data_IF_354009348525
#
_entry.id   IF_354009348525
#
_cell.length_a   1.000
_cell.length_b   1.000
_cell.length_c   1.000
_cell.angle_alpha   90.00
_cell.angle_beta   90.00
_cell.angle_gamma   90.00
#
_symmetry.space_group_name_H-M   'P 1'
#
loop_
_entity.id
_entity.type
_entity.pdbx_description
1 polymer ?
#
# COMPACT_ATOMS: atom_id res chain seq x y z
N UNK A 1 27.20 15.05 30.50
CA UNK A 1 25.69 15.16 29.37
C UNK A 1 24.88 14.30 29.82
N UNK A 2 23.81 14.81 30.51
CA UNK A 2 23.27 14.01 31.25
C UNK A 2 22.17 12.85 30.59
N UNK A 3 22.58 11.63 31.33
CA UNK A 3 21.49 10.45 30.72
C UNK A 3 20.22 10.88 31.04
N UNK A 4 19.50 10.39 29.73
CA UNK A 4 17.58 11.02 29.75
C UNK A 4 17.27 9.08 29.90
N UNK A 5 16.28 9.13 31.22
CA UNK A 5 15.64 7.93 31.27
C UNK A 5 14.64 7.26 29.95
N UNK A 6 15.30 7.24 29.17
CA UNK A 6 14.08 6.72 27.77
C UNK A 6 14.10 5.53 27.42
N UNK A 7 14.61 4.54 28.75
CA UNK A 7 14.35 3.10 28.26
C UNK A 7 13.23 2.46 28.76
N UNK A 8 13.12 2.39 30.02
CA UNK A 8 11.81 1.87 30.52
C UNK A 8 10.96 2.67 30.29
N UNK A 9 10.31 3.86 30.29
CA UNK A 9 8.77 4.28 29.67
C UNK A 9 9.24 3.88 28.21
N UNK A 10 10.31 3.65 27.54
CA UNK A 10 9.60 3.39 26.09
C UNK A 10 9.10 2.65 26.00
N UNK A 11 9.94 1.07 26.80
CA UNK A 11 9.51 -0.12 27.02
C UNK A 11 8.13 -0.47 27.20
N UNK A 12 7.63 0.33 28.29
CA UNK A 12 6.37 0.29 28.94
C UNK A 12 5.48 0.86 27.88
N UNK A 13 5.26 1.98 26.82
CA UNK A 13 4.83 2.16 25.80
C UNK A 13 4.82 1.84 24.72
N UNK A 14 5.78 1.01 24.71
CA UNK A 14 5.90 -0.09 23.53
C UNK A 14 4.88 -1.48 23.86
N UNK A 15 5.01 -1.94 25.13
CA UNK A 15 4.50 -3.12 25.44
C UNK A 15 2.60 -3.05 25.50
N UNK A 16 2.44 -1.63 25.85
CA UNK A 16 0.91 -1.00 25.94
C UNK A 16 0.27 -1.08 24.35
N UNK A 17 0.98 -0.25 23.35
CA UNK A 17 0.71 -0.18 22.09
C UNK A 17 0.55 -1.42 21.50
N UNK A 18 1.60 -2.69 22.04
CA UNK A 18 1.41 -3.99 21.70
C UNK A 18 -0.32 -4.39 21.99
N UNK A 19 -0.40 -4.00 23.25
CA UNK A 19 -1.64 -4.85 23.74
C UNK A 19 -2.51 -4.19 23.14
N UNK A 20 -2.62 -3.04 23.12
CA UNK A 20 -4.14 -2.29 21.97
C UNK A 20 -4.14 -2.64 20.78
N UNK A 21 -3.08 -2.61 20.25
CA UNK A 21 -2.84 -3.25 18.47
C UNK A 21 -3.10 -4.33 18.01
N UNK A 22 -2.75 -5.54 18.46
CA UNK A 22 -2.69 -6.87 18.59
C UNK A 22 -3.95 -7.21 18.39
N UNK A 23 -5.29 -7.53 19.01
CA UNK A 23 -6.58 -7.86 18.65
C UNK A 23 -7.30 -6.94 17.36
N UNK A 24 -6.56 -6.03 16.91
CA UNK A 24 -6.63 -5.51 15.50
C UNK A 24 -6.02 -5.55 14.37
N UNK A 25 -5.00 -6.32 14.40
CA UNK A 25 -3.81 -6.98 13.62
C UNK A 25 -4.45 -6.89 12.18
N UNK A 26 -5.48 -7.82 12.10
CA UNK A 26 -6.24 -8.30 10.94
C UNK A 26 -7.26 -7.17 10.16
N UNK A 27 -7.22 -6.10 11.42
CA UNK A 27 -8.35 -5.03 10.80
C UNK A 27 -7.40 -3.57 9.66
N UNK A 28 -6.32 -3.84 10.58
CA UNK A 28 -5.11 -2.52 10.19
C UNK A 28 -4.38 -3.46 9.22
N UNK A 29 -3.94 -4.43 8.77
CA UNK A 29 -3.50 -5.51 7.55
C UNK A 29 -4.44 -5.06 6.30
N UNK A 30 -6.07 -5.28 6.91
CA UNK A 30 -6.66 -4.90 5.88
C UNK A 30 -6.79 -3.84 5.19
N UNK A 31 -6.88 -2.77 6.12
CA UNK A 31 -6.89 -1.25 5.72
C UNK A 31 -5.52 -0.81 4.93
N UNK A 32 -4.46 -0.86 5.08
CA UNK A 32 -3.06 -1.01 4.58
C UNK A 32 -3.42 -1.44 3.15
N UNK A 33 -4.08 -2.60 2.70
CA UNK A 33 -4.20 -3.36 1.67
C UNK A 33 -5.11 -2.43 0.60
N UNK A 34 -6.30 -2.32 1.61
CA UNK A 34 -7.16 -1.09 0.81
C UNK A 34 -6.79 0.16 0.21
N UNK A 35 -5.76 0.06 1.08
CA UNK A 35 -5.10 1.64 0.69
C UNK A 35 -4.05 1.45 -0.60
N UNK A 36 -3.40 0.37 0.28
CA UNK A 36 -2.34 0.18 -1.50
C UNK A 36 -3.14 -0.01 -2.64
N UNK A 37 -4.14 -1.04 -2.72
CA UNK A 37 -5.03 -1.25 -3.76
C UNK A 37 -5.68 0.29 -4.15
N UNK A 38 -5.93 1.04 -3.44
CA UNK A 38 -6.25 2.52 -4.09
C UNK A 38 -5.57 3.00 -4.50
N UNK A 39 -4.39 2.92 -4.32
CA UNK A 39 -3.40 3.80 -4.81
C UNK A 39 -2.96 3.91 -6.21
N UNK A 40 -2.92 2.13 -6.04
CA UNK A 40 -2.49 1.40 -7.37
C UNK A 40 -3.83 1.84 -8.42
N UNK A 41 -5.01 1.44 -8.17
CA UNK A 41 -6.20 1.97 -8.91
C UNK A 41 -5.76 4.00 -9.29
N UNK A 42 -5.39 4.49 -8.75
CA UNK A 42 -5.47 5.81 -8.82
C UNK A 42 -3.71 6.03 -9.92
N UNK A 43 -3.19 5.11 -9.68
CA UNK A 43 -1.68 5.86 -10.64
C UNK A 43 -1.86 5.03 -11.66
N UNK A 44 -2.80 4.00 -12.32
CA UNK A 44 -3.18 3.15 -13.19
C UNK A 44 -4.92 3.55 -13.88
N UNK A 45 -5.33 4.83 -13.17
CA UNK A 45 -6.55 5.15 -13.48
C UNK A 45 -6.65 5.44 -14.99
N UNK A 46 -5.56 6.02 -15.54
CA UNK A 46 -5.54 6.00 -17.19
C UNK A 46 -5.57 4.78 -17.79
N UNK A 47 -5.02 3.37 -17.89
CA UNK A 47 -4.88 2.47 -18.39
C UNK A 47 -6.25 1.48 -18.26
N UNK A 48 -6.87 2.00 -16.72
CA UNK A 48 -8.51 1.77 -17.20
C UNK A 48 -9.36 2.43 -17.78
N UNK A 49 -9.04 3.67 -18.67
CA UNK A 49 -9.73 4.49 -19.35
C UNK A 49 -10.51 6.11 -18.44
N UNK A 50 -10.11 5.64 -17.04
CA UNK A 50 -10.65 6.79 -15.93
C UNK A 50 -9.87 7.88 -16.42
N UNK A 51 -9.87 8.84 -17.14
CA UNK A 51 -9.11 10.42 -16.67
C UNK A 51 -8.28 10.55 -15.24
N UNK A 52 -7.18 10.82 -15.09
CA UNK A 52 -6.75 11.04 -14.08
C UNK A 52 -5.44 12.59 -14.57
N UNK A 53 -6.11 13.30 -13.16
CA UNK A 53 -5.58 14.70 -13.69
C UNK A 53 -4.14 14.79 -13.01
N UNK A 54 -3.51 13.84 -12.54
CA UNK A 54 -2.31 14.14 -11.92
C UNK A 54 -1.21 12.66 -12.41
N UNK A 55 -1.33 12.09 -13.47
CA UNK A 55 -0.90 11.19 -14.27
C UNK A 55 0.45 11.72 -14.64
N UNK A 56 0.70 12.30 -14.93
CA UNK A 56 2.08 13.12 -15.31
C UNK A 56 2.65 12.74 -14.16
N UNK A 57 2.55 13.56 -12.39
CA UNK A 57 3.11 13.30 -11.60
C UNK A 57 3.51 11.60 -11.02
N UNK A 58 2.60 10.98 -11.10
CA UNK A 58 2.63 9.20 -11.09
C UNK A 58 3.10 8.71 -11.88
N UNK A 59 3.93 9.18 -13.07
CA UNK A 59 4.31 8.18 -14.09
C UNK A 59 5.52 7.27 -13.44
N UNK A 60 6.50 8.34 -12.60
CA UNK A 60 7.65 8.22 -12.38
C UNK A 60 7.84 6.69 -11.18
N UNK A 61 5.93 6.84 -10.52
CA UNK A 61 6.06 5.70 -9.80
C UNK A 61 5.61 4.27 -10.17
N UNK A 62 5.50 4.21 -11.76
CA UNK A 62 4.85 3.00 -12.66
C UNK A 62 5.65 1.69 -12.28
N UNK A 63 7.40 1.96 -12.15
CA UNK A 63 8.19 0.81 -12.48
C UNK A 63 8.26 0.45 -11.13
N UNK A 64 8.12 0.60 -9.93
CA UNK A 64 7.69 0.49 -8.43
C UNK A 64 6.32 -0.46 -8.38
N UNK A 65 5.49 0.19 -9.55
CA UNK A 65 4.38 -0.55 -9.20
C UNK A 65 4.07 -1.80 -9.60
N UNK A 66 5.01 -2.11 -10.74
CA UNK A 66 4.95 -3.20 -11.83
C UNK A 66 5.07 -4.39 -10.92
N UNK A 67 6.03 -4.00 -9.57
CA UNK A 67 6.61 -5.05 -9.09
C UNK A 67 5.31 -6.23 -8.33
N UNK A 68 4.55 -4.84 -8.25
CA UNK A 68 3.12 -5.37 -7.29
C UNK A 68 2.07 -5.66 -8.09
N UNK A 69 1.99 -5.39 -9.36
CA UNK A 69 1.00 -5.47 -10.26
C UNK A 69 0.07 -6.48 -10.50
N UNK A 70 1.04 -7.86 -10.39
CA UNK A 70 0.38 -9.12 -10.37
C UNK A 70 -0.64 -9.52 -9.55
N UNK A 71 0.08 -9.60 -8.21
CA UNK A 71 -1.15 -9.54 -7.56
C UNK A 71 -2.10 -8.58 -7.31
N UNK A 72 -2.13 -7.37 -7.19
CA UNK A 72 -3.00 -6.20 -7.16
C UNK A 72 -4.24 -6.36 -8.65
N UNK A 73 -4.00 -6.72 -9.47
CA UNK A 73 -5.24 -7.24 -10.60
C UNK A 73 -5.56 -8.33 -10.28
N UNK A 74 -4.78 -9.55 -9.68
CA UNK A 74 -5.24 -10.47 -9.48
C UNK A 74 -6.76 -10.41 -8.52
N UNK A 75 -6.12 -9.53 -6.93
CA UNK A 75 -7.40 -9.36 -6.26
C UNK A 75 -8.16 -8.29 -6.61
N UNK A 76 -7.85 -7.27 -7.48
CA UNK A 76 -8.81 -6.18 -7.95
C UNK A 76 -10.37 -7.85 -9.20
N UNK A 77 -10.04 -8.85 -9.34
CA UNK A 77 -10.48 -9.89 -10.27
C UNK A 77 -10.19 -9.48 -11.59
N UNK A 78 -9.21 -8.91 -12.29
CA UNK A 78 -9.33 -8.89 -13.86
C UNK A 78 -9.06 -10.56 -14.21
N UNK A 79 -9.85 -10.82 -15.24
CA UNK A 79 -9.21 -11.74 -16.10
C UNK A 79 -7.72 -11.68 -16.59
N UNK A 80 -7.58 -10.38 -17.13
CA UNK A 80 -6.18 -9.52 -18.25
C UNK A 80 -5.70 -8.56 -17.69
N UNK A 81 -4.03 -8.64 -18.04
CA UNK A 81 -3.83 -7.32 -17.67
C UNK A 81 -4.80 -5.77 -17.98
N UNK A 82 -5.04 -5.12 -17.73
CA UNK A 82 -5.31 -3.90 -18.27
C UNK A 82 -4.39 -2.48 -19.22
N UNK A 83 -2.78 -3.29 -19.04
CA UNK A 83 -1.94 -2.45 -19.24
C UNK A 83 -1.52 -3.17 -21.05
N UNK A 84 -2.02 -2.29 -21.92
CA UNK A 84 -1.74 -2.32 -23.26
C UNK A 84 -0.51 -3.52 -23.66
N UNK A 85 0.61 -2.88 -23.05
CA UNK A 85 2.28 -3.00 -22.89
C UNK A 85 2.30 -4.06 -22.08
N UNK A 86 1.98 -4.35 -21.08
CA UNK A 86 2.15 -5.63 -20.01
C UNK A 86 1.59 -7.02 -20.33
N UNK A 87 1.26 -7.47 -20.90
CA UNK A 87 0.85 -8.87 -21.18
C UNK A 87 1.42 -9.71 -19.50
N UNK A 88 0.33 -9.45 -18.74
CA UNK A 88 0.32 -10.13 -17.38
C UNK A 88 -0.79 -11.69 -17.37
N UNK A 89 -0.38 -12.32 -17.25
CA UNK A 89 -1.01 -13.99 -17.27
C UNK A 89 -1.40 -14.45 -18.86
#
# INVERSE_FOLDING_TARGET
MTERPGTAWARFSAGLREFYAAPYRRAFARAQRDEDDLFMMIVLAESLGVPNPVSYYTVELLPVMYDRFHDWHTRMGMEHSPLDYLSCC
#
